data_IF_217899910448
#
_entry.id   IF_217899910448
#
_cell.length_a   1.000
_cell.length_b   1.000
_cell.length_c   1.000
_cell.angle_alpha   90.00
_cell.angle_beta   90.00
_cell.angle_gamma   90.00
#
_symmetry.space_group_name_H-M   'P 1'
#
loop_
_entity.id
_entity.type
_entity.pdbx_description
1 polymer ?
#
# COMPACT_ATOMS: atom_id res chain seq x y z
N UNK A 1 24.78 -42.15 32.47
CA UNK A 1 24.66 -41.95 31.08
C UNK A 1 22.56 -42.50 30.96
N UNK A 2 21.88 -41.32 30.29
CA UNK A 2 20.87 -40.99 29.55
C UNK A 2 20.71 -42.68 29.10
N UNK A 3 19.71 -43.53 29.30
CA UNK A 3 19.44 -44.76 28.40
C UNK A 3 18.80 -44.17 26.63
N UNK A 4 19.16 -45.21 25.92
CA UNK A 4 18.81 -45.04 24.37
C UNK A 4 17.63 -44.75 24.65
N UNK A 5 16.33 -45.39 25.27
CA UNK A 5 15.36 -44.95 24.89
C UNK A 5 14.98 -43.34 25.49
N UNK A 6 15.50 -43.13 26.65
CA UNK A 6 15.40 -41.63 26.86
C UNK A 6 16.37 -40.47 26.20
N UNK A 7 17.34 -40.87 25.51
CA UNK A 7 17.54 -40.28 24.46
C UNK A 7 16.71 -40.06 23.19
N UNK A 8 15.90 -40.77 22.71
CA UNK A 8 14.85 -40.65 21.53
C UNK A 8 14.02 -40.31 22.12
N UNK A 9 13.48 -40.36 22.97
CA UNK A 9 12.19 -39.34 23.71
C UNK A 9 12.50 -37.81 23.79
N UNK A 10 13.67 -37.35 24.56
CA UNK A 10 14.12 -36.03 24.36
C UNK A 10 14.42 -35.72 22.69
N UNK A 11 14.84 -36.61 21.96
CA UNK A 11 14.98 -36.07 20.47
C UNK A 11 14.00 -35.90 19.86
N UNK A 12 12.95 -36.76 19.93
CA UNK A 12 11.43 -36.88 19.57
C UNK A 12 10.73 -35.29 20.45
N UNK A 13 10.69 -35.08 21.41
CA UNK A 13 10.30 -33.87 21.53
C UNK A 13 11.20 -32.26 21.22
N UNK A 14 12.57 -32.94 21.34
CA UNK A 14 13.17 -31.59 20.85
C UNK A 14 12.83 -31.21 19.20
N UNK A 15 12.20 -32.18 18.34
CA UNK A 15 12.01 -32.01 16.75
C UNK A 15 10.47 -31.84 16.77
N UNK A 16 9.93 -32.08 17.86
CA UNK A 16 8.69 -31.52 17.58
C UNK A 16 8.71 -30.06 18.64
N UNK A 17 9.51 -29.78 18.95
CA UNK A 17 9.67 -28.24 19.86
C UNK A 17 10.15 -27.21 18.86
N UNK A 18 11.17 -27.39 18.52
CA UNK A 18 11.87 -26.36 17.18
C UNK A 18 10.93 -25.67 16.05
N UNK A 19 9.92 -26.75 15.36
CA UNK A 19 8.89 -25.62 14.78
C UNK A 19 8.28 -24.67 15.74
N UNK A 20 7.83 -24.94 16.51
CA UNK A 20 6.84 -23.69 17.34
C UNK A 20 7.84 -22.95 17.95
N UNK A 21 8.98 -23.27 18.45
CA UNK A 21 9.90 -21.78 18.74
C UNK A 21 10.16 -21.05 17.57
N UNK A 22 10.50 -21.97 16.55
CA UNK A 22 10.49 -21.03 15.05
C UNK A 22 9.43 -20.12 14.57
N UNK A 23 8.31 -21.22 14.78
CA UNK A 23 7.22 -20.41 14.04
C UNK A 23 6.44 -19.11 14.56
N UNK A 24 6.55 -19.20 15.99
CA UNK A 24 5.97 -18.12 17.05
C UNK A 24 6.58 -16.74 16.68
N UNK A 25 7.50 -16.43 16.54
CA UNK A 25 8.37 -15.66 16.28
C UNK A 25 7.94 -15.21 14.56
N UNK A 26 8.20 -15.95 13.84
CA UNK A 26 7.28 -15.33 12.54
C UNK A 26 6.23 -15.10 11.97
N UNK A 27 5.36 -15.97 13.03
CA UNK A 27 3.93 -15.30 12.74
C UNK A 27 3.80 -13.93 13.41
N UNK A 28 4.30 -13.58 14.49
CA UNK A 28 4.65 -12.45 14.94
C UNK A 28 4.78 -10.98 14.11
N UNK A 29 5.75 -11.52 13.55
CA UNK A 29 6.48 -10.84 11.75
C UNK A 29 5.58 -10.12 10.96
N UNK A 30 4.42 -11.54 10.91
CA UNK A 30 3.99 -11.65 9.52
C UNK A 30 2.34 -10.93 10.01
N UNK A 31 2.17 -11.43 11.15
CA UNK A 31 0.90 -10.03 11.56
C UNK A 31 1.33 -8.29 11.46
N UNK A 32 3.28 -8.05 12.51
CA UNK A 32 3.12 -6.95 12.20
C UNK A 32 3.37 -6.40 10.76
N UNK A 33 3.57 -7.22 10.00
CA UNK A 33 4.02 -6.77 8.64
C UNK A 33 2.77 -6.68 8.08
N UNK A 34 2.09 -7.22 8.00
CA UNK A 34 0.89 -6.98 7.27
C UNK A 34 -0.64 -6.06 8.26
N UNK A 35 -0.08 -5.54 9.61
CA UNK A 35 -0.33 -4.55 10.21
C UNK A 35 -0.04 -2.79 9.17
N UNK A 36 1.12 -2.97 9.43
CA UNK A 36 1.61 -2.04 9.11
C UNK A 36 1.37 -1.47 7.32
N UNK A 37 1.39 -2.93 6.93
CA UNK A 37 1.05 -2.37 5.28
C UNK A 37 -0.51 -1.87 5.04
N UNK A 38 -1.38 -2.72 6.02
CA UNK A 38 -3.16 -2.31 5.80
C UNK A 38 -3.20 -0.99 6.21
N UNK A 39 -2.43 -0.62 7.62
CA UNK A 39 -2.35 0.84 8.60
C UNK A 39 -2.32 1.47 7.45
N UNK A 40 -1.33 1.89 7.08
CA UNK A 40 -0.25 2.54 6.18
C UNK A 40 -0.99 2.97 4.78
N UNK A 41 -1.48 2.06 4.45
CA UNK A 41 -2.21 2.18 3.55
C UNK A 41 -3.93 2.81 3.43
N UNK A 42 -4.27 2.61 4.69
CA UNK A 42 -5.66 3.00 5.42
C UNK A 42 -5.81 4.97 5.17
N UNK A 43 -4.35 4.79 6.03
CA UNK A 43 -4.10 6.40 6.57
C UNK A 43 -3.78 7.09 5.47
N UNK A 44 -2.97 6.73 4.45
CA UNK A 44 -2.75 7.15 3.20
C UNK A 44 -3.94 7.60 2.53
N UNK A 45 -5.09 6.49 2.44
CA UNK A 45 -6.72 6.71 1.38
C UNK A 45 -7.14 7.83 2.49
N UNK A 46 -6.84 8.27 3.37
CA UNK A 46 -7.42 9.15 4.59
C UNK A 46 -7.18 10.51 4.03
N UNK A 47 -5.63 10.56 3.85
CA UNK A 47 -4.92 11.55 4.08
C UNK A 47 -5.07 12.12 2.08
N UNK A 48 -5.48 11.10 1.44
CA UNK A 48 -5.87 11.71 0.08
C UNK A 48 -7.14 11.99 -0.07
N UNK A 49 -8.21 11.57 0.30
CA UNK A 49 -9.47 11.74 0.72
C UNK A 49 -9.11 13.49 1.35
N UNK A 50 -8.77 13.16 2.34
CA UNK A 50 -8.76 14.99 2.86
C UNK A 50 -8.33 16.38 1.79
N UNK A 51 -7.09 16.06 1.30
CA UNK A 51 -6.27 16.77 0.34
C UNK A 51 -7.46 17.42 -0.45
N UNK A 52 -8.12 16.61 -1.30
CA UNK A 52 -8.09 16.51 -2.45
C UNK A 52 -9.56 17.05 -2.58
N UNK A 53 -10.42 16.47 -1.79
CA UNK A 53 -12.04 16.88 -1.22
C UNK A 53 -11.80 18.35 -0.83
N UNK A 54 -10.93 18.88 -0.20
CA UNK A 54 -10.66 20.30 0.43
C UNK A 54 -10.41 21.33 -0.97
N UNK A 55 -9.31 20.75 -1.96
CA UNK A 55 -8.70 21.28 -3.25
C UNK A 55 -9.78 21.63 -4.02
N UNK A 56 -11.08 20.31 -4.42
CA UNK A 56 -12.14 21.16 -4.61
C UNK A 56 -13.16 21.65 -4.58
N UNK A 57 -12.99 21.89 -2.83
CA UNK A 57 -13.85 22.82 -2.56
C UNK A 57 -12.98 24.47 -2.64
N UNK A 58 -12.16 24.44 -2.37
CA UNK A 58 -11.32 25.63 -2.80
C UNK A 58 -11.42 26.37 -4.33
N UNK A 59 -11.47 25.32 -4.91
CA UNK A 59 -11.52 25.21 -6.50
C UNK A 59 -12.96 25.63 -6.81
N UNK A 60 -14.02 25.23 -6.33
CA UNK A 60 -15.67 25.55 -6.73
C UNK A 60 -15.72 27.16 -6.23
N UNK A 61 -14.80 27.37 -5.10
CA UNK A 61 -14.77 29.17 -4.22
C UNK A 61 -14.28 29.74 -4.99
N UNK A 62 -13.91 29.32 -5.87
CA UNK A 62 -12.43 30.69 -7.57
C UNK A 62 -13.89 30.07 -8.38
N UNK A 63 -14.28 29.06 -8.25
CA UNK A 63 -15.16 29.66 -10.05
C UNK A 63 -15.11 28.05 -10.69
N UNK A 64 -13.97 27.50 -10.51
CA UNK A 64 -13.51 25.99 -11.23
C UNK A 64 -14.45 24.93 -10.85
N UNK A 65 -15.87 25.03 -11.22
CA UNK A 65 -16.75 24.01 -10.62
C UNK A 65 -16.56 23.42 -11.64
N UNK A 66 -16.29 22.99 -12.37
CA UNK A 66 -16.17 21.60 -13.47
C UNK A 66 -14.99 20.72 -12.78
N UNK A 67 -13.93 21.56 -12.95
CA UNK A 67 -12.33 20.64 -12.09
C UNK A 67 -13.15 20.31 -10.82
N UNK A 68 -13.66 20.94 -9.76
CA UNK A 68 -13.83 20.51 -8.44
C UNK A 68 -14.77 19.33 -8.70
N UNK A 69 -15.84 19.42 -9.65
CA UNK A 69 -16.77 18.14 -9.33
C UNK A 69 -16.16 16.80 -9.91
N UNK A 70 -15.18 17.30 -11.11
CA UNK A 70 -14.21 15.90 -11.40
C UNK A 70 -13.51 15.50 -10.33
N UNK A 71 -12.51 15.92 -9.34
CA UNK A 71 -12.04 16.09 -8.69
C UNK A 71 -12.35 15.32 -7.58
N UNK A 72 -13.82 15.55 -7.01
CA UNK A 72 -14.44 14.90 -5.94
C UNK A 72 -15.16 13.67 -6.68
N UNK A 73 -15.29 13.77 -7.71
CA UNK A 73 -15.78 12.33 -8.68
C UNK A 73 -14.75 11.30 -8.49
N UNK A 74 -13.30 11.55 -8.63
CA UNK A 74 -12.53 10.88 -9.12
C UNK A 74 -12.33 10.30 -7.72
N UNK A 75 -11.82 11.16 -6.63
CA UNK A 75 -11.95 10.74 -5.04
C UNK A 75 -13.00 9.53 -4.87
N UNK A 76 -14.53 10.52 -5.32
CA UNK A 76 -15.51 9.28 -4.55
C UNK A 76 -15.30 7.85 -5.57
N UNK A 77 -14.69 7.35 -6.72
CA UNK A 77 -14.02 6.15 -7.17
C UNK A 77 -13.06 5.70 -6.37
N UNK A 78 -12.15 6.57 -6.31
CA UNK A 78 -11.32 5.69 -5.46
C UNK A 78 -11.56 4.94 -4.20
N UNK A 79 -12.57 5.72 -3.25
CA UNK A 79 -13.26 5.70 -2.17
C UNK A 79 -13.91 4.43 -2.30
N UNK A 80 -14.82 4.07 -3.43
CA UNK A 80 -15.66 2.91 -3.47
C UNK A 80 -14.73 1.83 -3.92
N UNK A 81 -13.87 2.14 -4.86
CA UNK A 81 -13.19 0.79 -5.74
C UNK A 81 -11.80 0.37 -3.81
N UNK A 82 -12.02 1.32 -2.80
CA UNK A 82 -11.67 0.90 -1.81
C UNK A 82 -12.09 0.81 -0.32
N UNK A 83 -13.36 0.69 -1.10
CA UNK A 83 -14.75 0.58 0.55
C UNK A 83 -14.80 -0.50 1.23
N UNK A 84 -13.92 -1.31 1.00
CA UNK A 84 -13.61 -2.82 1.75
C UNK A 84 -12.45 -2.12 2.83
N UNK A 85 -13.42 -1.27 4.30
CA UNK A 85 -12.25 -1.22 4.83
C UNK A 85 -12.01 -2.47 6.15
N UNK A 86 -10.34 -2.43 5.77
CA UNK A 86 -9.78 -3.81 5.94
C UNK A 86 -9.25 -3.70 7.24
N UNK A 87 -9.50 -3.65 7.90
CA UNK A 87 -9.20 -3.93 10.15
C UNK A 87 -7.93 -4.64 9.73
N UNK A 88 -6.82 -4.32 10.18
CA UNK A 88 -5.66 -4.53 9.94
C UNK A 88 -5.16 -5.79 10.60
N UNK A 89 -5.89 -5.85 12.16
CA UNK A 89 -5.45 -6.89 12.90
C UNK A 89 -6.64 -8.07 12.73
N UNK A 90 -7.79 -7.81 12.15
CA UNK A 90 -8.21 -9.22 11.71
C UNK A 90 -7.77 -9.79 10.47
N UNK A 91 -7.29 -8.99 9.75
CA UNK A 91 -6.35 -9.44 8.54
C UNK A 91 -5.05 -10.24 8.53
N UNK A 92 -4.45 -9.52 9.92
CA UNK A 92 -3.20 -10.03 10.61
C UNK A 92 -3.55 -11.58 10.91
N UNK A 93 -4.72 -11.51 11.82
CA UNK A 93 -4.95 -12.88 12.57
C UNK A 93 -4.95 -14.16 11.46
N UNK A 94 -5.92 -13.93 10.34
CA UNK A 94 -6.70 -14.77 9.32
C UNK A 94 -5.38 -15.38 8.70
N UNK A 95 -4.24 -14.30 8.41
CA UNK A 95 -3.08 -15.20 7.16
C UNK A 95 -2.51 -16.58 8.23
N UNK A 96 -2.32 -16.80 9.40
CA UNK A 96 -1.77 -17.40 10.10
C UNK A 96 -2.82 -18.52 10.29
N UNK A 97 -3.85 -18.50 10.55
CA UNK A 97 -5.47 -19.79 9.77
C UNK A 97 -5.09 -20.18 8.63
N UNK A 98 -4.57 -19.46 7.25
CA UNK A 98 -5.09 -19.68 5.96
C UNK A 98 -3.76 -18.93 5.48
N UNK A 99 -2.21 -19.81 5.68
CA UNK A 99 -0.94 -19.20 4.79
C UNK A 99 -1.50 -19.06 3.11
N UNK A 100 -2.61 -19.58 2.74
CA UNK A 100 -2.39 -18.45 1.06
C UNK A 100 -2.85 -17.64 1.36
N UNK A 101 -3.10 -16.82 2.07
CA UNK A 101 -3.84 -15.78 2.38
C UNK A 101 -2.45 -14.80 2.39
N UNK A 102 -1.66 -14.72 2.78
CA UNK A 102 -0.25 -13.86 2.35
C UNK A 102 -0.40 -13.45 1.03
N UNK A 103 -0.27 -13.99 -0.24
CA UNK A 103 -0.41 -13.81 -1.20
C UNK A 103 -1.69 -12.87 -1.78
N UNK A 104 -2.44 -13.56 -1.11
CA UNK A 104 -4.05 -12.44 -1.82
C UNK A 104 -3.35 -11.06 -0.79
N UNK A 105 -3.18 -10.70 0.12
CA UNK A 105 -2.85 -9.73 0.98
C UNK A 105 -1.70 -8.78 0.43
N UNK A 106 -0.49 -9.55 -0.59
CA UNK A 106 0.88 -8.83 -0.78
C UNK A 106 -0.01 -8.70 -2.09
N UNK A 107 -0.85 -9.17 -3.25
CA UNK A 107 -1.46 -8.45 -4.19
C UNK A 107 -2.33 -7.48 -4.40
N UNK A 108 -3.65 -7.44 -2.64
CA UNK A 108 -4.06 -6.79 -2.24
C UNK A 108 -3.63 -5.56 -2.16
N UNK A 109 -2.30 -5.31 -1.41
CA UNK A 109 -2.06 -4.06 -0.94
C UNK A 109 -1.07 -3.40 -2.64
N UNK A 110 -0.45 -4.24 -3.08
CA UNK A 110 -0.22 -3.50 -4.29
C UNK A 110 -0.75 -3.14 -5.37
N UNK A 111 -2.54 -3.67 -5.35
CA UNK A 111 -3.12 -3.18 -6.15
C UNK A 111 -3.80 -2.14 -5.60
N UNK A 112 -3.84 -1.81 -3.76
CA UNK A 112 -4.23 -0.05 -3.31
C UNK A 112 -3.34 0.71 -3.76
N UNK A 113 -2.09 0.36 -3.52
CA UNK A 113 -1.09 1.40 -3.90
C UNK A 113 -1.08 1.66 -5.20
N UNK A 114 -1.47 1.07 -6.56
CA UNK A 114 -1.66 1.03 -7.64
C UNK A 114 -2.80 2.12 -7.70
N UNK A 115 -3.98 1.65 -6.99
CA UNK A 115 -5.82 2.32 -7.55
C UNK A 115 -4.92 3.89 -6.86
N UNK A 116 -4.24 4.18 -5.66
CA UNK A 116 -4.65 5.12 -4.97
C UNK A 116 -2.88 6.16 -6.22
N UNK A 117 -1.95 5.76 -6.47
CA UNK A 117 -1.21 6.17 -7.31
C UNK A 117 -1.78 6.75 -8.60
N UNK A 118 -2.57 5.81 -9.30
CA UNK A 118 -3.17 6.05 -10.33
C UNK A 118 -4.25 7.75 -10.43
N UNK A 119 -5.14 7.75 -9.40
CA UNK A 119 -6.32 8.69 -8.51
C UNK A 119 -5.36 9.70 -8.66
N UNK A 120 -4.13 10.26 -8.02
CA UNK A 120 -3.45 10.99 -7.58
C UNK A 120 -3.05 11.51 -8.94
N UNK A 121 -1.90 10.70 -10.08
CA UNK A 121 -1.45 10.89 -11.15
C UNK A 121 -2.15 11.87 -11.45
N UNK A 122 -3.53 11.44 -11.84
CA UNK A 122 -4.79 11.90 -12.79
C UNK A 122 -5.19 13.23 -12.21
N UNK A 123 -5.16 13.42 -11.07
CA UNK A 123 -5.94 15.00 -10.42
C UNK A 123 -4.42 16.23 -10.54
N UNK A 124 -3.64 15.60 -10.03
CA UNK A 124 -2.30 16.25 -9.69
C UNK A 124 -1.97 16.57 -11.72
N UNK A 125 -1.91 15.75 -12.53
CA UNK A 125 -2.12 15.77 -14.60
C UNK A 125 -2.99 16.74 -14.38
N UNK A 126 -4.19 16.97 -13.69
CA UNK A 126 -5.22 17.93 -14.27
C UNK A 126 -5.02 19.36 -13.76
N UNK A 127 -4.60 19.36 -12.60
CA UNK A 127 -4.11 20.55 -11.28
C UNK A 127 -3.10 21.29 -12.59
N UNK A 128 -2.03 20.52 -13.00
CA UNK A 128 -1.10 21.00 -13.64
C UNK A 128 -1.37 21.93 -14.92
N UNK A 129 -1.99 21.43 -15.59
CA UNK A 129 -2.79 21.58 -16.70
C UNK A 129 -3.32 23.37 -16.12
N UNK A 130 -3.82 23.25 -15.27
CA UNK A 130 -4.51 24.47 -14.59
C UNK A 130 -3.83 25.65 -14.05
N UNK A 131 -3.05 24.85 -13.56
CA UNK A 131 -1.80 25.74 -13.00
C UNK A 131 -0.80 26.47 -14.51
N UNK A 132 -0.41 25.63 -15.22
CA UNK A 132 0.34 26.28 -17.03
C UNK A 132 -0.42 27.37 -17.55
N UNK A 133 -2.05 26.76 -17.74
CA UNK A 133 -2.93 27.81 -18.14
C UNK A 133 -2.92 29.56 -17.30
N UNK A 134 -2.93 29.36 -16.47
CA UNK A 134 -2.80 30.44 -15.22
C UNK A 134 -1.09 31.42 -15.22
N UNK A 135 -0.49 30.64 -16.10
CA UNK A 135 0.89 31.13 -15.94
C UNK A 135 2.08 30.85 -14.66
N UNK A 136 1.17 29.98 -13.94
CA UNK A 136 1.95 29.45 -12.72
C UNK A 136 3.05 27.85 -13.13
N UNK A 137 3.76 28.01 -12.04
CA UNK A 137 4.73 26.91 -11.62
C UNK A 137 4.11 25.71 -11.96
N UNK A 138 4.79 24.75 -12.94
CA UNK A 138 4.62 23.85 -13.26
C UNK A 138 5.27 22.58 -11.90
N UNK A 139 4.26 21.56 -11.33
CA UNK A 139 4.17 20.24 -10.96
C UNK A 139 5.17 19.30 -11.31
N UNK A 140 5.51 18.87 -12.66
CA UNK A 140 7.15 18.74 -12.99
C UNK A 140 8.01 18.34 -12.69
N UNK A 141 9.12 17.79 -12.03
CA UNK A 141 8.70 16.01 -12.84
C UNK A 141 7.93 15.23 -11.83
N UNK A 142 7.34 15.40 -10.69
CA UNK A 142 6.77 15.07 -9.48
C UNK A 142 5.77 14.24 -9.69
N UNK A 143 4.76 14.64 -11.02
CA UNK A 143 3.37 14.06 -11.11
C UNK A 143 4.03 12.74 -11.69
N UNK A 144 5.10 12.64 -12.33
CA UNK A 144 5.70 11.12 -13.04
C UNK A 144 6.34 10.21 -12.36
N UNK A 145 6.77 10.57 -10.99
CA UNK A 145 7.09 9.77 -9.99
C UNK A 145 5.72 9.03 -9.36
N UNK A 146 4.52 9.79 -8.96
CA UNK A 146 3.66 9.48 -8.32
C UNK A 146 2.95 8.30 -9.07
N UNK A 147 2.98 8.05 -10.20
CA UNK A 147 2.45 7.15 -11.32
C UNK A 147 3.22 5.83 -11.12
N UNK A 148 4.30 6.04 -11.08
CA UNK A 148 5.33 4.79 -10.45
C UNK A 148 4.96 3.47 -9.79
N UNK A 149 3.94 3.21 -10.05
CA UNK A 149 3.35 1.35 -8.83
C UNK A 149 3.17 0.56 -9.93
N UNK A 150 4.57 -0.42 -9.89
CA UNK A 150 4.52 -1.42 -11.25
C UNK A 150 3.08 -2.39 -10.89
N UNK A 151 2.57 -3.03 -12.23
CA UNK A 151 1.63 -3.56 -12.03
C UNK A 151 2.50 -5.08 -12.11
N UNK A 152 2.17 -5.91 -11.53
CA UNK A 152 2.67 -7.03 -10.96
C UNK A 152 2.00 -8.05 -11.72
N UNK A 153 2.37 -8.99 -12.53
CA UNK A 153 1.78 -10.40 -12.90
C UNK A 153 1.83 -11.74 -11.16
N UNK A 154 0.17 -11.78 -10.86
CA UNK A 154 -0.31 -12.09 -9.38
C UNK A 154 0.45 -13.77 -10.15
N UNK A 155 -0.56 -14.52 -10.96
CA UNK A 155 -0.21 -15.82 -11.05
C UNK A 155 1.25 -15.72 -11.33
N UNK A 156 2.35 -14.88 -11.88
CA UNK A 156 3.39 -15.72 -12.08
C UNK A 156 4.22 -15.67 -10.63
N UNK A 157 4.13 -14.45 -10.11
CA UNK A 157 4.30 -14.40 -8.58
C UNK A 157 4.00 -15.34 -7.19
N UNK A 158 2.99 -15.88 -7.30
CA UNK A 158 2.32 -17.21 -7.17
C UNK A 158 2.95 -18.55 -7.43
N UNK A 159 3.32 -18.40 -8.98
CA UNK A 159 4.28 -19.59 -9.45
C UNK A 159 5.49 -19.84 -8.96
N UNK A 160 5.88 -18.29 -8.83
CA UNK A 160 7.29 -18.41 -8.35
C UNK A 160 7.36 -18.52 -6.63
N UNK A 161 6.48 -18.15 -6.03
CA UNK A 161 6.11 -18.66 -3.97
C UNK A 161 6.23 -19.73 -4.54
N UNK A 162 5.44 -21.00 -5.00
CA UNK A 162 5.05 -22.86 -4.78
C UNK A 162 6.65 -23.30 -5.38
N UNK A 163 7.00 -22.50 -6.60
CA UNK A 163 8.42 -23.36 -6.76
C UNK A 163 9.58 -23.00 -5.80
N UNK A 164 9.59 -22.12 -5.49
CA UNK A 164 10.74 -21.48 -4.53
C UNK A 164 10.61 -21.55 -3.08
N UNK A 165 9.47 -22.79 -3.07
CA UNK A 165 9.05 -23.58 -1.68
C UNK A 165 8.41 -22.26 -0.84
N UNK A 166 8.03 -20.91 -0.88
CA UNK A 166 8.09 -19.97 -0.38
C UNK A 166 8.80 -18.95 -0.15
N UNK A 167 10.42 -18.64 -0.30
CA UNK A 167 11.24 -17.82 -0.41
C UNK A 167 10.91 -16.60 -1.83
N UNK A 168 10.20 -16.96 -2.44
CA UNK A 168 9.61 -15.72 -3.11
C UNK A 168 8.70 -14.99 -2.46
N UNK A 169 7.91 -15.51 -1.63
CA UNK A 169 6.73 -14.51 -1.14
C UNK A 169 7.65 -13.81 0.03
N UNK A 170 8.71 -13.52 0.81
CA UNK A 170 9.48 -13.05 1.08
C UNK A 170 10.39 -11.40 0.35
N UNK A 171 10.49 -12.46 -0.89
CA UNK A 171 10.82 -11.14 -1.91
C UNK A 171 9.45 -10.34 -2.71
N UNK A 172 8.80 -11.05 -2.24
CA UNK A 172 7.50 -10.09 -2.48
C UNK A 172 7.36 -9.30 -1.77
N UNK A 173 7.22 -9.79 -0.52
CA UNK A 173 6.60 -8.61 0.77
C UNK A 173 7.77 -7.57 0.70
N UNK A 174 9.11 -7.95 0.31
CA UNK A 174 10.05 -6.98 0.41
C UNK A 174 9.38 -5.91 -0.80
N UNK A 175 9.11 -6.25 -1.99
CA UNK A 175 9.38 -5.61 -2.91
C UNK A 175 7.37 -4.58 -2.55
N UNK A 176 6.60 -4.94 -1.74
CA UNK A 176 5.41 -4.08 -1.54
C UNK A 176 5.84 -3.66 -0.71
N UNK A 177 7.01 -3.60 0.29
CA UNK A 177 7.53 -2.49 1.40
C UNK A 177 8.09 -1.53 0.50
N UNK A 178 9.20 -1.90 -0.15
CA UNK A 178 9.34 -0.92 -1.12
C UNK A 178 9.09 -0.09 -1.75
N UNK A 179 8.05 -0.05 -2.39
CA UNK A 179 7.40 0.52 -3.21
C UNK A 179 6.28 1.22 -2.37
N UNK A 180 5.64 0.78 -1.36
CA UNK A 180 4.96 1.62 -0.03
C UNK A 180 5.99 2.99 -0.05
N UNK A 181 7.07 2.68 0.77
CA UNK A 181 8.45 3.49 1.12
C UNK A 181 8.45 4.43 -0.23
N UNK A 182 8.96 3.90 -0.92
CA UNK A 182 9.14 4.73 -2.14
C UNK A 182 8.02 5.92 -2.76
N UNK A 183 6.96 5.31 -2.68
CA UNK A 183 5.11 6.22 -2.74
C UNK A 183 5.09 7.23 -1.71
N UNK A 184 5.27 6.82 -0.16
CA UNK A 184 5.37 7.63 0.41
C UNK A 184 6.54 8.99 0.53
N UNK A 185 7.65 8.52 0.44
CA UNK A 185 9.14 9.37 -0.20
C UNK A 185 8.68 10.37 -0.99
N UNK A 186 8.38 10.09 -2.04
CA UNK A 186 7.61 11.44 -2.97
C UNK A 186 6.75 12.44 -2.53
N UNK A 187 6.02 12.21 -1.59
CA UNK A 187 5.07 13.50 -1.18
C UNK A 187 5.99 14.22 -0.73
N UNK A 188 6.79 14.26 0.46
CA UNK A 188 6.96 15.56 1.68
C UNK A 188 7.41 16.54 1.09
N UNK A 189 7.64 16.85 -0.02
CA UNK A 189 7.91 18.52 -0.82
C UNK A 189 7.20 18.78 -1.91
N UNK A 190 6.61 17.85 -1.81
CA UNK A 190 5.33 18.30 -3.85
C UNK A 190 3.83 18.76 -3.00
N UNK A 191 3.78 17.86 -1.86
CA UNK A 191 2.74 18.59 -1.14
C UNK A 191 2.14 20.27 -0.36
N UNK A 192 3.41 20.55 -0.17
CA UNK A 192 3.42 22.46 0.07
C UNK A 192 4.00 23.27 -0.98
N UNK A 193 4.38 22.63 -2.34
CA UNK A 193 4.55 23.11 -3.61
C UNK A 193 2.69 23.30 -4.07
N UNK A 194 2.00 21.71 -3.93
CA UNK A 194 1.00 21.95 -4.30
C UNK A 194 -0.16 22.92 -3.81
N UNK A 195 -0.44 22.87 -2.34
CA UNK A 195 -0.63 23.70 -1.37
C UNK A 195 -0.51 25.46 -2.24
N UNK A 196 0.51 25.78 -1.70
CA UNK A 196 1.22 27.22 -2.57
C UNK A 196 0.42 27.69 -4.22
N UNK A 197 0.61 26.58 -4.56
CA UNK A 197 -0.28 26.72 -6.26
C UNK A 197 -1.38 27.38 -6.02
N UNK A 198 -2.23 26.18 -5.30
CA UNK A 198 -3.57 26.21 -5.06
C UNK A 198 -3.59 27.63 -4.70
N UNK A 199 -3.03 28.05 -4.12
CA UNK A 199 -3.62 29.47 -2.98
C UNK A 199 -3.45 30.60 -4.26
N UNK A 200 -2.92 30.42 -4.98
CA UNK A 200 -2.40 31.62 -6.14
C UNK A 200 -3.11 31.73 -7.14
N UNK A 201 -4.14 30.62 -7.24
CA UNK A 201 -5.46 30.89 -8.40
C UNK A 201 -6.39 31.40 -7.86
#
# INVERSE_FOLDING_TARGET
LISPIEAIYILTLLLFASPIILYLPAAIIVIYLVYVWLDRINKHLDRIRILYRNTALYLEKKGYNELSRWIDSEVGDLEYRMSTERNPVLWGIAVLIINILVWYILHMVNDSLRKIGLTEYKILKRLDTLFREKGLESLEPYIEDVRRVEERNVILYITLSVITLGLFTLYWAYLVTKDINKHFNIHHIPDDKLLTLIEKL
#
